data_IF_144559002983
#
_entry.id   IF_144559002983
#
_cell.length_a   1.000
_cell.length_b   1.000
_cell.length_c   1.000
_cell.angle_alpha   90.00
_cell.angle_beta   90.00
_cell.angle_gamma   90.00
#
_symmetry.space_group_name_H-M   'P 1'
#
loop_
_entity.id
_entity.type
_entity.pdbx_description
1 polymer ?
#
# COMPACT_ATOMS: atom_id res chain seq x y z
N UNK A 1 -13.59 1.04 -10.72
CA UNK A 1 -12.89 0.65 -9.41
C UNK A 1 -11.13 -0.34 -9.17
N UNK A 2 -9.88 0.33 -8.70
CA UNK A 2 -8.70 -0.09 -8.68
C UNK A 2 -8.29 -1.29 -8.50
N UNK A 3 -9.44 -2.09 -8.03
CA UNK A 3 -9.15 -3.42 -7.65
C UNK A 3 -10.29 -4.29 -8.42
N UNK A 4 -11.33 -3.97 -9.17
CA UNK A 4 -12.77 -5.23 -9.46
C UNK A 4 -11.88 -6.26 -10.35
N UNK A 5 -11.20 -6.05 -11.48
CA UNK A 5 -10.30 -6.22 -12.07
C UNK A 5 -9.65 -7.67 -11.33
N UNK A 6 -9.00 -7.23 -10.10
CA UNK A 6 -8.36 -8.33 -9.38
C UNK A 6 -9.44 -9.26 -8.69
N UNK A 7 -10.28 -8.95 -8.56
CA UNK A 7 -11.43 -10.19 -7.87
C UNK A 7 -12.62 -10.98 -9.19
N UNK A 8 -12.66 -10.40 -10.50
CA UNK A 8 -13.26 -11.07 -11.44
C UNK A 8 -12.92 -11.40 -12.43
N UNK A 9 -11.62 -10.64 -13.14
CA UNK A 9 -11.23 -11.04 -14.40
C UNK A 9 -9.50 -10.58 -14.33
N UNK A 10 -8.88 -11.27 -13.41
CA UNK A 10 -7.08 -11.09 -13.12
C UNK A 10 -6.58 -11.75 -14.56
N UNK A 11 -5.97 -11.08 -14.99
CA UNK A 11 -5.46 -11.37 -16.76
C UNK A 11 -6.08 -12.22 -17.71
N UNK A 12 -7.43 -11.40 -17.33
CA UNK A 12 -8.21 -11.74 -18.50
C UNK A 12 -8.88 -13.16 -18.63
N UNK A 13 -8.59 -14.24 -17.45
CA UNK A 13 -9.03 -15.58 -17.42
C UNK A 13 -9.99 -15.48 -17.28
N UNK A 14 -11.11 -14.62 -16.42
CA UNK A 14 -12.67 -14.95 -15.98
C UNK A 14 -12.36 -15.08 -14.54
N UNK A 15 -11.25 -15.42 -13.87
CA UNK A 15 -10.93 -15.70 -12.53
C UNK A 15 -10.68 -14.73 -12.03
N UNK A 16 -10.51 -14.68 -10.78
CA UNK A 16 -9.98 -13.50 -9.66
C UNK A 16 -8.17 -14.13 -9.32
N UNK A 17 -7.64 -12.62 -8.91
CA UNK A 17 -6.45 -12.77 -8.29
C UNK A 17 -5.81 -14.14 -7.75
N UNK A 18 -5.17 -14.79 -7.72
CA UNK A 18 -4.90 -15.89 -7.25
C UNK A 18 -4.00 -15.86 -5.66
N UNK A 19 -3.55 -14.56 -5.72
CA UNK A 19 -2.81 -14.18 -4.61
C UNK A 19 -3.80 -13.85 -3.57
N UNK A 20 -4.92 -12.79 -3.76
CA UNK A 20 -5.53 -12.77 -3.00
C UNK A 20 -5.59 -13.92 -1.85
N UNK A 21 -5.84 -14.00 -0.76
CA UNK A 21 -6.69 -14.74 0.06
C UNK A 21 -8.01 -15.01 -0.02
N UNK A 22 -8.64 -16.16 0.05
CA UNK A 22 -10.21 -16.89 -0.68
C UNK A 22 -10.78 -15.87 0.12
N UNK A 23 -11.26 -15.89 1.90
CA UNK A 23 -12.17 -15.32 2.89
C UNK A 23 -12.01 -13.94 2.45
N UNK A 24 -10.71 -13.02 2.19
CA UNK A 24 -10.76 -11.88 1.83
C UNK A 24 -11.45 -11.16 0.67
N UNK A 25 -11.17 -12.13 -0.35
CA UNK A 25 -11.63 -11.93 -1.52
C UNK A 25 -13.05 -11.98 -1.70
N UNK A 26 -13.56 -12.57 -0.71
CA UNK A 26 -15.21 -12.94 -0.78
C UNK A 26 -15.90 -11.37 -0.15
N UNK A 27 -15.30 -11.23 1.12
CA UNK A 27 -15.22 -9.90 1.67
C UNK A 27 -15.22 -8.62 0.96
N UNK A 28 -14.12 -8.90 0.08
CA UNK A 28 -13.95 -7.40 -1.02
C UNK A 28 -14.97 -7.79 -2.28
N UNK A 29 -15.22 -8.57 -2.92
CA UNK A 29 -16.89 -9.28 -3.64
C UNK A 29 -17.79 -8.30 -2.98
N UNK A 30 -18.34 -8.33 -1.96
CA UNK A 30 -18.94 -8.00 -0.89
C UNK A 30 -19.65 -6.02 -0.84
N UNK A 31 -18.33 -5.85 -0.71
CA UNK A 31 -17.76 -4.32 -1.07
C UNK A 31 -17.64 -3.68 -2.54
N UNK A 32 -17.49 -4.61 -3.11
CA UNK A 32 -17.01 -4.27 -4.51
C UNK A 32 -18.27 -5.09 -5.51
N UNK A 33 -19.26 -5.42 -4.95
CA UNK A 33 -19.72 -5.81 -6.71
C UNK A 33 -19.24 -5.41 -8.23
N UNK A 34 -19.98 -6.80 -8.92
CA UNK A 34 -18.97 -6.79 -10.06
C UNK A 34 -20.56 -5.65 -11.20
N UNK A 35 -19.26 -4.91 -11.75
CA UNK A 35 -20.01 -3.26 -11.97
C UNK A 35 -20.47 -2.22 -11.30
N UNK A 36 -19.75 -2.56 -9.98
CA UNK A 36 -20.26 -1.17 -9.04
C UNK A 36 -19.23 -0.55 -8.67
N UNK A 37 -18.38 0.83 -8.56
CA UNK A 37 -17.41 1.26 -8.61
C UNK A 37 -17.18 2.62 -7.57
N UNK A 38 -18.35 2.59 -6.72
CA UNK A 38 -18.53 3.91 -6.09
C UNK A 38 -18.07 3.26 -4.46
N UNK A 39 -17.52 2.45 -3.90
CA UNK A 39 -17.69 2.07 -1.87
C UNK A 39 -15.97 1.99 -2.66
N UNK A 40 -15.53 2.46 -1.20
CA UNK A 40 -14.16 2.72 -0.46
C UNK A 40 -14.00 1.49 0.19
N UNK A 41 -12.72 0.84 0.36
CA UNK A 41 -12.05 0.32 1.00
C UNK A 41 -10.84 0.32 1.52
N UNK A 42 -10.60 0.00 2.93
CA UNK A 42 -9.35 0.20 3.30
C UNK A 42 -8.18 -0.62 2.64
N UNK A 43 -7.36 0.24 2.25
CA UNK A 43 -6.02 -0.41 2.31
C UNK A 43 -4.85 -1.24 3.29
N UNK A 44 -5.65 -1.00 4.60
CA UNK A 44 -5.06 -1.82 5.92
C UNK A 44 -6.23 -2.44 6.64
N UNK A 45 -6.46 -3.33 5.94
CA UNK A 45 -8.21 -3.99 6.64
C UNK A 45 -8.08 -4.30 8.27
N UNK A 46 -7.06 -3.84 8.80
CA UNK A 46 -6.78 -4.80 10.03
C UNK A 46 -6.46 -3.99 11.40
N UNK A 47 -5.89 -2.29 10.26
CA UNK A 47 -5.40 -1.29 11.47
C UNK A 47 -6.12 0.38 10.58
N UNK A 48 -7.60 -0.06 10.00
CA UNK A 48 -8.10 1.62 8.93
C UNK A 48 -7.53 2.64 8.95
N UNK A 49 -7.05 2.98 10.36
CA UNK A 49 -7.12 4.08 10.95
C UNK A 49 -5.21 5.02 11.34
N UNK A 50 -4.66 3.47 11.40
CA UNK A 50 -3.60 3.63 12.12
C UNK A 50 -2.43 3.85 11.40
N UNK A 51 -1.33 3.91 11.58
CA UNK A 51 -0.28 4.07 10.95
C UNK A 51 0.94 3.44 11.59
N UNK A 52 0.81 2.13 11.22
CA UNK A 52 1.45 0.69 11.87
C UNK A 52 1.75 -0.19 11.15
N UNK A 53 2.49 -1.49 11.33
CA UNK A 53 3.44 -2.73 10.55
C UNK A 53 1.92 -3.49 10.63
N UNK A 54 0.51 -3.22 10.42
CA UNK A 54 -0.22 -4.29 10.23
C UNK A 54 -0.56 -4.40 8.15
N UNK A 55 -0.16 -3.01 7.55
CA UNK A 55 0.22 -3.09 5.85
C UNK A 55 0.43 -4.48 5.58
N UNK A 56 2.01 -4.56 6.48
CA UNK A 56 3.19 -5.49 5.54
C UNK A 56 2.04 -6.97 6.19
N UNK A 57 1.99 -7.23 7.41
CA UNK A 57 1.18 -8.07 7.80
C UNK A 57 -0.01 -8.50 6.68
N UNK A 58 -0.63 -7.60 6.46
CA UNK A 58 -1.83 -7.68 5.56
C UNK A 58 -1.13 -8.39 3.93
N UNK A 59 -0.11 -7.54 3.89
CA UNK A 59 0.57 -8.13 2.32
C UNK A 59 0.47 -9.19 2.26
N UNK A 60 2.14 -9.90 3.25
CA UNK A 60 2.22 -11.20 3.86
C UNK A 60 0.83 -12.48 3.71
N UNK A 61 -0.21 -11.69 4.33
CA UNK A 61 -1.50 -12.98 4.47
C UNK A 61 -2.29 -12.83 3.12
N UNK A 62 -2.13 -12.36 1.78
CA UNK A 62 -2.57 -12.23 0.70
C UNK A 62 -3.95 -11.05 0.59
N UNK A 63 -3.77 -10.14 1.88
CA UNK A 63 -4.80 -9.32 1.88
C UNK A 63 -4.18 -7.89 1.49
N UNK A 64 -3.30 -7.86 0.56
CA UNK A 64 -2.77 -6.66 0.04
C UNK A 64 -4.09 -6.37 -1.05
N UNK A 65 -4.84 -5.18 -0.72
CA UNK A 65 -5.77 -4.70 -1.79
C UNK A 65 -5.38 -4.05 -2.99
N UNK A 66 -4.67 -3.78 -3.10
CA UNK A 66 -3.80 -3.18 -4.56
C UNK A 66 -3.45 -4.38 -5.21
N UNK A 67 -2.79 -4.65 -6.34
CA UNK A 67 -1.81 -5.33 -7.07
C UNK A 67 0.03 -4.93 -6.85
N UNK A 68 -0.05 -3.77 -6.40
CA UNK A 68 0.88 -3.34 -6.19
C UNK A 68 1.27 -3.79 -5.44
N UNK A 69 0.16 -3.23 -4.04
CA UNK A 69 0.99 -4.02 -3.07
C UNK A 69 0.78 -5.69 -2.48
N UNK A 70 0.45 -6.47 -2.78
CA UNK A 70 0.58 -7.53 -3.07
C UNK A 70 1.95 -8.07 -3.66
N UNK A 71 2.41 -7.67 -4.72
CA UNK A 71 3.89 -7.86 -5.60
C UNK A 71 4.96 -7.82 -4.96
N UNK A 72 4.84 -6.74 -3.61
CA UNK A 72 5.63 -6.78 -2.36
C UNK A 72 6.57 -8.24 -1.80
N UNK A 73 4.94 -9.21 -1.76
CA UNK A 73 5.27 -10.36 -1.36
C UNK A 73 5.82 -11.36 -2.54
N UNK A 74 4.82 -11.00 -3.45
CA UNK A 74 5.28 -11.81 -4.80
C UNK A 74 6.79 -11.88 -5.22
N UNK A 75 7.23 -10.64 -5.20
CA UNK A 75 9.02 -10.52 -5.61
C UNK A 75 9.84 -10.91 -4.39
N UNK A 76 11.06 -11.72 -4.84
CA UNK A 76 11.85 -12.26 -3.83
C UNK A 76 13.34 -11.09 -3.66
N UNK A 77 13.25 -10.20 -3.77
CA UNK A 77 13.91 -8.91 -3.45
C UNK A 77 13.31 -8.58 -2.22
N UNK A 78 11.96 -8.54 -2.57
CA UNK A 78 11.47 -7.39 -1.70
C UNK A 78 10.38 -8.64 -0.42
N UNK A 79 10.33 -9.29 -0.61
CA UNK A 79 9.76 -10.00 0.52
C UNK A 79 10.16 -10.25 1.87
N UNK A 80 11.84 -10.40 1.11
CA UNK A 80 12.36 -10.40 3.06
C UNK A 80 12.20 -9.12 3.56
N UNK A 81 12.15 -7.92 2.84
CA UNK A 81 11.78 -7.17 3.76
C UNK A 81 10.37 -6.78 4.16
N UNK A 82 9.37 -7.42 3.90
CA UNK A 82 8.13 -7.16 4.16
C UNK A 82 8.11 -8.03 5.37
N UNK A 83 8.31 -9.81 4.96
CA UNK A 83 8.95 -10.28 6.49
C UNK A 83 9.12 -9.56 7.48
N UNK A 84 10.42 -9.02 7.20
CA UNK A 84 10.75 -7.98 8.28
C UNK A 84 9.87 -7.65 9.21
N UNK A 85 9.34 -6.47 8.64
CA UNK A 85 8.48 -5.46 9.02
C UNK A 85 7.02 -5.94 9.34
N UNK A 86 6.76 -6.94 8.60
CA UNK A 86 5.27 -8.15 9.96
C UNK A 86 5.58 -8.40 10.27
N UNK A 87 7.06 -9.15 11.11
CA UNK A 87 7.69 -9.73 12.49
C UNK A 87 7.19 -8.90 13.51
N UNK A 88 6.63 -9.49 14.50
CA UNK A 88 5.94 -9.16 15.99
C UNK A 88 7.26 -8.57 16.84
N UNK A 89 8.68 -8.85 16.59
CA UNK A 89 9.47 -8.32 17.50
C UNK A 89 9.98 -7.18 17.66
N UNK A 90 9.15 -6.81 18.52
CA UNK A 90 9.08 -5.56 19.22
C UNK A 90 10.03 -5.74 20.31
N UNK A 91 12.00 -5.15 20.13
CA UNK A 91 13.23 -4.88 21.61
C UNK A 91 14.12 -4.46 20.57
N UNK A 92 15.43 -4.42 21.21
CA UNK A 92 15.88 -3.20 21.39
C UNK A 92 16.83 -3.79 19.59
N UNK A 93 16.64 -4.82 18.95
CA UNK A 93 17.07 -4.67 17.89
C UNK A 93 16.05 -4.97 17.02
N UNK A 94 15.34 -4.63 16.70
CA UNK A 94 13.60 -5.07 15.87
C UNK A 94 14.00 -3.88 15.05
N UNK A 95 14.08 -4.23 13.67
CA UNK A 95 13.83 -3.28 12.49
C UNK A 95 12.84 -2.46 12.36
N UNK A 96 12.47 -1.26 12.61
CA UNK A 96 11.29 -0.72 13.15
C UNK A 96 11.23 -0.03 11.87
N UNK A 97 9.72 -0.17 10.90
CA UNK A 97 8.88 0.30 10.27
C UNK A 97 8.83 1.70 10.25
N UNK A 98 8.37 2.00 11.18
CA UNK A 98 8.49 3.43 10.98
C UNK A 98 9.86 4.05 11.45
N UNK A 99 11.19 3.73 11.46
CA UNK A 99 12.27 4.59 11.37
C UNK A 99 12.52 4.22 9.83
N UNK A 100 12.81 3.19 9.69
CA UNK A 100 13.20 2.71 8.15
C UNK A 100 12.44 4.32 7.08
N UNK A 101 10.71 4.01 7.75
CA UNK A 101 9.48 5.11 6.82
C UNK A 101 9.98 6.52 6.98
N UNK A 102 10.77 7.02 8.24
CA UNK A 102 11.28 8.49 8.17
C UNK A 102 12.42 8.57 7.31
N UNK A 103 13.33 7.86 7.33
CA UNK A 103 14.29 8.03 6.55
C UNK A 103 14.25 8.15 4.96
N UNK A 104 13.03 7.11 4.17
CA UNK A 104 12.84 7.49 3.08
C UNK A 104 11.66 8.51 3.08
N UNK A 105 11.07 8.87 4.03
CA UNK A 105 10.37 10.15 3.75
C UNK A 105 11.14 11.22 3.40
N UNK A 106 12.73 11.42 4.75
CA UNK A 106 13.45 12.68 4.48
C UNK A 106 14.11 12.55 2.90
N UNK A 107 14.65 10.96 2.41
CA UNK A 107 15.06 10.76 0.96
C UNK A 107 13.92 11.63 0.17
N UNK A 108 12.95 11.30 0.19
CA UNK A 108 11.57 11.73 -0.96
C UNK A 108 12.11 13.15 -0.59
N UNK A 109 11.81 13.70 -0.02
CA UNK A 109 11.72 15.07 0.00
C UNK A 109 12.50 16.20 -0.50
N UNK A 110 13.67 15.75 -0.95
CA UNK A 110 14.93 16.25 -1.09
C UNK A 110 15.10 15.67 -2.75
N UNK A 111 13.62 15.26 -3.46
CA UNK A 111 13.88 14.96 -4.80
C UNK A 111 13.83 16.47 -5.47
N UNK A 112 15.00 16.86 -6.32
CA UNK A 112 14.60 18.27 -7.37
C UNK A 112 14.05 19.34 -6.72
N UNK A 113 14.18 19.64 -5.30
CA UNK A 113 13.92 20.65 -4.62
C UNK A 113 14.53 21.94 -4.79
N UNK A 114 13.52 23.23 -5.30
CA UNK A 114 13.99 24.51 -5.80
C UNK A 114 15.05 25.26 -4.76
N UNK A 115 15.74 25.84 -4.76
CA UNK A 115 16.40 26.11 -3.60
C UNK A 115 17.40 27.61 -3.64
N UNK A 116 17.54 28.67 -3.19
CA UNK A 116 18.59 30.15 -3.26
C UNK A 116 17.27 30.78 -3.85
N UNK A 117 17.32 31.24 -5.05
CA UNK A 117 16.62 31.81 -5.86
C UNK A 117 15.18 31.63 -7.14
N UNK A 118 15.94 29.56 -7.15
CA UNK A 118 14.74 28.99 -7.60
C UNK A 118 13.49 29.56 -7.57
N UNK A 119 12.40 29.95 -8.38
CA UNK A 119 11.26 29.51 -7.88
C UNK A 119 10.49 30.72 -7.32
N UNK A 120 9.60 30.24 -6.68
CA UNK A 120 8.57 31.59 -5.72
C UNK A 120 8.45 31.18 -4.46
N UNK A 121 8.05 32.06 -3.65
CA UNK A 121 6.88 31.68 -2.51
C UNK A 121 5.71 32.30 -2.51
N UNK A 122 4.79 31.46 -3.21
CA UNK A 122 3.29 31.12 -3.50
C UNK A 122 2.58 32.04 -2.73
N UNK A 123 1.37 33.07 -2.68
CA UNK A 123 1.27 33.02 -1.55
C UNK A 123 -0.65 32.94 -2.09
N UNK A 124 -0.92 31.92 -2.65
CA UNK A 124 -2.31 31.08 -3.13
C UNK A 124 -1.32 29.66 -3.22
N UNK A 125 -1.36 28.58 -2.82
CA UNK A 125 -1.00 27.62 -3.44
C UNK A 125 -1.11 27.08 -5.01
N UNK A 126 -2.32 27.62 -4.86
CA UNK A 126 -3.31 27.13 -6.33
C UNK A 126 -3.25 27.99 -7.36
N UNK A 127 -2.38 29.23 -6.89
CA UNK A 127 -2.02 30.11 -8.20
C UNK A 127 -0.36 31.03 -8.24
N UNK A 128 0.12 30.88 -9.66
CA UNK A 128 1.18 31.16 -9.53
C UNK A 128 1.22 33.14 -9.23
N UNK A 129 2.13 33.56 -8.78
CA UNK A 129 1.91 34.77 -7.89
C UNK A 129 1.89 36.00 -8.81
#
# INVERSE_FOLDING_TARGET
MFVNYRLYNFTKTGNADPTIDPSFLTQLQTFCPKGEDSKLVSLDPDSHTNFDASFFKNVRDGKGVLESDQRLWGNDDTRPLVQKYASSIRGLLGFRFEYEFSKAMVKMSSIEVKTGTQGEIRKTCSKIN
#
